data_IF_629964689241
#
_entry.id   IF_629964689241
#
_cell.length_a   1.000
_cell.length_b   1.000
_cell.length_c   1.000
_cell.angle_alpha   90.00
_cell.angle_beta   90.00
_cell.angle_gamma   90.00
#
_symmetry.space_group_name_H-M   'P 1'
#
loop_
_entity.id
_entity.type
_entity.pdbx_description
1 polymer ?
#
# COMPACT_ATOMS: atom_id res chain seq x y z
N UNK A 1 13.34 -13.57 22.70
CA UNK A 1 12.39 -12.52 22.07
C UNK A 1 10.74 -12.66 22.82
N UNK A 2 10.16 -11.86 23.17
CA UNK A 2 8.94 -11.87 23.98
C UNK A 2 7.69 -11.68 23.11
N UNK A 3 7.21 -12.16 22.59
CA UNK A 3 6.15 -12.02 21.87
C UNK A 3 4.27 -12.26 22.81
N UNK A 4 3.74 -11.06 22.53
CA UNK A 4 2.50 -10.79 22.91
C UNK A 4 1.23 -11.29 22.05
N UNK A 5 0.71 -11.90 21.80
CA UNK A 5 -0.23 -12.68 21.10
C UNK A 5 -1.73 -13.24 21.50
N UNK A 6 -2.54 -11.89 21.53
CA UNK A 6 -4.37 -11.86 21.46
C UNK A 6 -4.37 -12.59 20.19
N UNK A 7 -4.57 -14.01 20.99
CA UNK A 7 -5.69 -15.24 19.73
C UNK A 7 -6.26 -16.18 19.99
N UNK A 8 -7.65 -16.60 20.03
CA UNK A 8 -8.07 -18.12 20.20
C UNK A 8 -7.11 -18.94 19.81
N UNK A 9 -6.45 -19.13 18.64
CA UNK A 9 -5.62 -20.48 17.99
C UNK A 9 -4.06 -20.02 17.94
N UNK A 10 -3.07 -20.68 18.25
CA UNK A 10 -1.41 -20.62 17.79
C UNK A 10 -1.45 -21.50 17.28
N UNK A 11 -1.23 -21.91 15.81
CA UNK A 11 -0.62 -23.13 14.80
C UNK A 11 1.34 -22.68 14.55
N UNK A 12 2.00 -23.76 15.12
CA UNK A 12 3.27 -23.76 14.96
C UNK A 12 3.33 -24.63 13.66
N UNK A 13 4.06 -23.87 12.38
CA UNK A 13 4.08 -24.89 11.88
C UNK A 13 5.53 -24.75 10.84
N UNK A 14 6.16 -25.29 10.20
CA UNK A 14 7.74 -26.00 9.76
C UNK A 14 7.46 -25.80 7.95
N UNK A 15 8.44 -24.99 7.21
CA UNK A 15 8.17 -25.31 5.90
C UNK A 15 9.40 -25.13 5.72
N UNK A 16 9.61 -25.44 4.13
CA UNK A 16 11.27 -25.57 3.79
C UNK A 16 11.11 -24.69 2.95
N UNK A 17 12.47 -23.21 3.11
CA UNK A 17 12.82 -22.30 2.19
C UNK A 17 13.57 -22.82 0.95
N UNK A 18 12.56 -21.70 -0.27
CA UNK A 18 13.65 -22.27 -1.07
C UNK A 18 14.98 -22.11 -1.25
N UNK A 19 15.38 -23.32 -1.75
CA UNK A 19 16.83 -24.03 -1.61
C UNK A 19 17.95 -22.96 -2.37
N UNK A 20 18.31 -21.76 -1.34
CA UNK A 20 19.63 -21.04 -1.91
C UNK A 20 20.78 -20.88 -0.92
N UNK A 21 21.68 -20.78 -1.39
CA UNK A 21 23.17 -20.62 -0.23
C UNK A 21 22.28 -20.16 0.70
N UNK A 22 22.71 -20.50 2.01
CA UNK A 22 22.46 -19.71 3.73
C UNK A 22 21.24 -19.68 3.99
N UNK A 23 20.16 -20.09 3.32
CA UNK A 23 18.97 -20.50 3.82
C UNK A 23 18.93 -21.39 5.20
N UNK A 24 17.96 -21.26 6.35
CA UNK A 24 18.23 -22.20 7.30
C UNK A 24 17.68 -23.29 6.66
N UNK A 25 17.39 -24.73 7.53
CA UNK A 25 16.64 -25.92 6.89
C UNK A 25 15.20 -25.68 7.01
N UNK A 26 14.83 -25.15 7.96
CA UNK A 26 13.47 -25.06 8.25
C UNK A 26 13.19 -23.48 8.43
N UNK A 27 12.02 -23.10 7.85
CA UNK A 27 11.62 -22.12 8.84
C UNK A 27 10.29 -22.26 9.49
N UNK A 28 10.22 -21.75 10.74
CA UNK A 28 9.20 -22.05 11.72
C UNK A 28 8.01 -20.65 11.77
N UNK A 29 6.75 -20.94 11.44
CA UNK A 29 6.05 -19.87 10.96
C UNK A 29 5.12 -20.41 12.56
N UNK A 30 4.27 -19.27 12.18
CA UNK A 30 3.33 -19.04 13.86
C UNK A 30 1.95 -18.49 12.73
N UNK A 31 1.09 -19.36 12.45
CA UNK A 31 -0.18 -18.99 12.12
C UNK A 31 -0.89 -18.48 13.45
N UNK A 32 -1.92 -17.32 13.57
CA UNK A 32 -2.57 -16.84 14.24
C UNK A 32 -4.11 -16.62 13.95
N UNK A 33 -5.02 -16.90 14.38
CA UNK A 33 -6.43 -17.28 14.04
C UNK A 33 -7.25 -17.27 15.24
N UNK A 34 -8.24 -16.31 14.82
CA UNK A 34 -9.29 -15.78 15.78
C UNK A 34 -10.67 -16.92 15.17
N UNK A 35 -11.56 -17.28 16.32
CA UNK A 35 -12.64 -18.38 15.82
C UNK A 35 -14.07 -17.52 16.40
N UNK A 36 -14.80 -18.09 15.58
CA UNK A 36 -16.48 -17.97 16.01
C UNK A 36 -17.20 -17.50 14.67
N UNK A 37 -18.29 -16.99 14.42
CA UNK A 37 -19.11 -16.60 13.57
C UNK A 37 -18.90 -14.51 13.57
N UNK A 38 -18.90 -14.42 12.37
CA UNK A 38 -18.76 -12.96 12.38
C UNK A 38 -17.46 -11.92 13.06
N UNK A 39 -16.46 -13.09 13.00
CA UNK A 39 -15.09 -12.71 13.13
C UNK A 39 -14.34 -11.23 12.33
N UNK A 40 -14.10 -10.54 13.15
CA UNK A 40 -13.27 -9.09 12.59
C UNK A 40 -11.83 -9.20 12.67
N UNK A 41 -11.07 -10.10 11.54
CA UNK A 41 -9.79 -10.40 11.79
C UNK A 41 -8.73 -8.87 11.58
N UNK A 42 -8.53 -8.87 12.82
CA UNK A 42 -7.49 -7.43 13.94
C UNK A 42 -6.60 -8.00 14.72
N UNK A 43 -5.56 -8.11 14.38
CA UNK A 43 -4.19 -8.17 14.70
C UNK A 43 -3.39 -7.49 15.77
N UNK A 44 -3.08 -7.18 16.62
CA UNK A 44 -1.75 -6.29 16.94
C UNK A 44 -1.21 -7.08 17.94
N UNK A 45 0.20 -6.91 17.76
CA UNK A 45 1.34 -7.63 18.07
C UNK A 45 2.56 -6.57 18.70
N UNK A 46 2.85 -7.39 19.76
CA UNK A 46 4.17 -6.37 20.56
C UNK A 46 5.25 -7.24 20.45
N UNK A 47 6.32 -7.33 19.54
CA UNK A 47 7.67 -7.89 19.56
C UNK A 47 8.36 -7.40 19.78
N UNK A 48 9.55 -8.28 20.74
CA UNK A 48 10.44 -7.15 21.21
C UNK A 48 12.05 -7.99 21.03
N UNK A 49 12.55 -7.78 19.80
CA UNK A 49 13.91 -8.51 19.73
C UNK A 49 15.10 -7.70 21.26
N UNK A 50 15.26 -8.81 21.81
CA UNK A 50 16.12 -8.21 23.15
C UNK A 50 17.71 -9.21 23.04
N UNK A 51 18.44 -9.04 23.66
CA UNK A 51 19.45 -9.58 24.75
C UNK A 51 19.74 -9.63 26.09
N UNK A 52 20.11 -10.45 26.37
CA UNK A 52 19.39 -10.12 28.25
C UNK A 52 18.24 -10.18 28.48
N UNK A 53 18.16 -8.97 29.31
CA UNK A 53 16.96 -8.40 29.63
C UNK A 53 15.74 -8.02 29.15
N UNK A 54 14.57 -8.27 28.95
CA UNK A 54 13.78 -7.59 28.16
C UNK A 54 13.51 -6.02 28.66
N UNK A 55 13.38 -5.36 27.73
CA UNK A 55 13.08 -3.74 27.88
C UNK A 55 11.32 -3.38 28.43
N UNK A 56 10.45 -4.32 27.04
CA UNK A 56 9.15 -4.25 27.71
C UNK A 56 8.40 -4.66 29.15
N UNK A 57 8.47 -4.32 29.51
CA UNK A 57 7.71 -4.64 31.21
C UNK A 57 6.21 -4.78 31.24
N UNK A 58 5.40 -4.34 30.38
CA UNK A 58 4.00 -4.58 30.19
C UNK A 58 3.53 -3.95 29.17
N UNK A 59 2.31 -5.22 28.65
CA UNK A 59 1.26 -4.53 27.65
C UNK A 59 0.26 -4.83 28.02
N UNK A 60 -0.85 -4.08 27.40
CA UNK A 60 -1.98 -3.91 28.50
C UNK A 60 -2.93 -3.57 27.20
N UNK A 61 -3.78 -4.29 27.35
CA UNK A 61 -4.65 -3.56 25.81
C UNK A 61 -5.97 -2.63 26.17
N UNK A 62 -6.09 -1.39 25.84
CA UNK A 62 -6.84 -0.48 25.97
C UNK A 62 -8.37 -0.39 25.53
N UNK A 63 -8.44 -1.24 23.90
CA UNK A 63 -9.05 -0.88 23.41
C UNK A 63 -9.51 -2.46 22.45
N UNK A 64 -10.24 -3.07 22.03
CA UNK A 64 -10.49 -3.85 20.89
C UNK A 64 -11.99 -3.48 20.48
N UNK A 65 -12.39 -3.43 19.41
CA UNK A 65 -13.62 -3.05 18.53
C UNK A 65 -13.65 -3.76 17.07
N UNK A 66 -14.49 -3.72 16.41
CA UNK A 66 -14.56 -4.09 15.34
C UNK A 66 -13.80 -3.30 14.13
N UNK A 67 -14.14 -1.43 14.91
CA UNK A 67 -13.33 -0.71 14.59
C UNK A 67 -12.03 0.25 15.07
N UNK A 68 -11.74 -0.68 15.91
CA UNK A 68 -10.43 0.02 16.96
C UNK A 68 -9.58 -1.47 17.27
N UNK A 69 -7.97 -1.23 17.59
CA UNK A 69 -7.24 -1.67 18.65
C UNK A 69 -6.50 -0.44 19.37
N UNK A 70 -6.17 -0.33 20.34
CA UNK A 70 -5.74 0.37 21.02
C UNK A 70 -4.76 -0.47 22.45
N UNK A 71 -3.48 -0.55 22.42
CA UNK A 71 -2.39 -1.14 23.57
C UNK A 71 -1.67 0.31 24.12
N UNK A 72 -1.14 -0.19 25.10
CA UNK A 72 -0.40 0.42 25.95
C UNK A 72 0.95 -0.50 26.24
N UNK A 73 1.91 0.40 26.16
CA UNK A 73 3.12 -0.68 26.13
C UNK A 73 3.87 -0.14 27.36
N UNK A 74 4.58 -0.60 28.45
CA UNK A 74 5.43 -0.45 29.04
C UNK A 74 6.81 -0.23 29.04
N UNK A 75 7.72 0.02 28.48
CA UNK A 75 8.89 -0.31 28.40
C UNK A 75 10.49 0.80 29.32
N UNK A 76 11.14 0.54 29.40
CA UNK A 76 12.38 0.68 30.03
C UNK A 76 12.23 2.34 29.62
N UNK A 77 12.41 2.80 28.34
CA UNK A 77 12.30 4.31 28.07
C UNK A 77 11.13 5.03 27.85
N UNK A 78 10.37 4.65 29.11
CA UNK A 78 8.71 5.37 29.26
C UNK A 78 7.70 4.19 28.45
N UNK A 79 6.76 5.26 27.99
CA UNK A 79 5.40 4.24 28.10
C UNK A 79 4.39 4.75 26.38
N UNK A 80 4.54 4.03 25.39
CA UNK A 80 4.04 3.93 24.53
C UNK A 80 2.26 3.25 24.47
N UNK A 81 1.75 4.87 24.15
CA UNK A 81 -0.27 4.39 23.73
C UNK A 81 -0.50 4.64 21.98
N UNK A 82 -0.29 3.19 21.88
CA UNK A 82 -0.86 2.67 20.22
C UNK A 82 -2.16 2.26 19.72
N UNK A 83 -2.52 3.06 18.87
CA UNK A 83 -4.04 2.61 18.61
C UNK A 83 -4.17 2.94 16.47
N UNK A 84 -5.04 1.49 16.40
CA UNK A 84 -5.39 1.72 14.97
C UNK A 84 -7.09 1.53 15.03
N UNK A 85 -7.57 2.68 14.22
CA UNK A 85 -8.93 2.86 13.67
C UNK A 85 -9.14 2.74 12.28
N UNK A 86 -10.18 2.22 12.18
CA UNK A 86 -10.87 2.06 10.60
C UNK A 86 -12.48 2.96 10.72
N UNK A 87 -12.37 3.90 9.81
CA UNK A 87 -13.42 4.69 9.61
C UNK A 87 -13.63 5.37 8.46
N UNK A 88 -14.83 6.29 8.11
CA UNK A 88 -15.52 6.54 6.70
C UNK A 88 -13.80 7.09 5.89
N UNK A 89 -13.19 7.37 6.57
CA UNK A 89 -11.68 8.32 5.74
C UNK A 89 -10.67 6.77 5.83
N UNK A 90 -10.84 5.75 6.08
CA UNK A 90 -10.28 5.26 5.60
C UNK A 90 -9.29 4.52 7.34
N UNK A 91 -8.53 3.77 7.33
CA UNK A 91 -7.69 3.61 8.12
C UNK A 91 -6.52 4.49 8.80
N UNK A 92 -6.90 4.59 10.68
CA UNK A 92 -5.83 6.00 10.68
C UNK A 92 -4.79 5.23 11.83
N UNK A 93 -3.70 5.18 11.99
CA UNK A 93 -2.60 4.74 12.96
C UNK A 93 -2.15 5.76 13.82
N UNK A 94 -1.89 5.56 15.37
CA UNK A 94 -1.43 6.58 16.32
C UNK A 94 -0.53 6.17 17.24
N UNK A 95 0.73 6.84 17.46
CA UNK A 95 1.39 6.81 18.63
C UNK A 95 1.49 7.77 19.83
N UNK A 96 1.68 7.78 20.57
CA UNK A 96 1.70 8.62 21.59
C UNK A 96 2.84 8.06 22.85
N UNK A 97 3.99 8.75 22.38
CA UNK A 97 5.03 8.31 23.76
C UNK A 97 5.10 9.19 24.47
N UNK A 98 5.64 8.72 25.68
CA UNK A 98 5.78 9.33 27.27
C UNK A 98 6.98 9.09 27.25
N UNK A 99 8.01 10.00 27.73
CA UNK A 99 9.46 9.33 28.60
C UNK A 99 8.95 9.00 30.03
N UNK A 100 9.81 7.89 30.84
CA UNK A 100 10.18 7.75 32.08
C UNK A 100 9.14 9.06 32.44
N UNK A 101 9.81 10.06 33.07
CA UNK A 101 8.94 11.06 33.40
C UNK A 101 7.80 11.38 33.41
N UNK A 102 7.18 10.76 32.26
CA UNK A 102 5.70 11.02 31.41
C UNK A 102 5.27 12.10 30.92
N UNK A 103 6.60 12.59 30.55
CA UNK A 103 6.03 14.04 29.51
C UNK A 103 5.94 13.32 28.11
N UNK A 104 5.50 13.63 27.17
CA UNK A 104 4.63 13.68 25.86
C UNK A 104 6.34 14.09 25.16
N UNK A 105 6.90 12.83 24.80
CA UNK A 105 7.89 12.92 23.81
C UNK A 105 7.78 13.21 22.00
N UNK A 106 6.71 11.91 22.06
CA UNK A 106 6.28 12.36 20.46
C UNK A 106 4.84 12.01 20.45
N UNK A 107 4.21 12.42 19.29
CA UNK A 107 2.84 12.04 18.60
C UNK A 107 3.08 11.68 17.28
N UNK A 108 2.62 10.81 16.96
CA UNK A 108 2.78 9.90 15.55
C UNK A 108 1.41 9.71 15.15
N UNK A 109 1.21 10.09 13.50
CA UNK A 109 -0.19 9.82 13.09
C UNK A 109 -0.05 9.64 11.57
N UNK A 110 -0.28 7.85 11.18
CA UNK A 110 -0.70 7.43 9.63
C UNK A 110 -2.17 7.69 9.47
N UNK A 111 -2.24 8.39 8.22
CA UNK A 111 -3.61 8.28 7.69
C UNK A 111 -4.64 9.68 8.31
N UNK A 112 -5.55 9.84 7.98
CA UNK A 112 -6.53 10.89 8.05
C UNK A 112 -6.98 10.69 9.70
N UNK A 113 -6.97 11.67 10.38
CA UNK A 113 -7.84 12.03 11.69
C UNK A 113 -6.67 12.25 12.69
N UNK A 114 -6.79 12.12 14.10
CA UNK A 114 -5.90 12.97 15.08
C UNK A 114 -5.66 12.07 16.27
N UNK A 115 -4.81 12.01 16.84
CA UNK A 115 -4.27 11.69 18.23
C UNK A 115 -4.15 12.69 19.11
N UNK A 116 -4.37 12.25 20.29
CA UNK A 116 -4.86 13.40 21.32
C UNK A 116 -4.11 12.73 22.46
N UNK A 117 -3.59 13.81 23.21
CA UNK A 117 -2.98 13.51 24.78
C UNK A 117 -2.51 14.49 25.34
N UNK A 118 -2.96 14.42 26.77
CA UNK A 118 -3.44 15.54 27.52
C UNK A 118 -3.74 16.71 26.85
N UNK A 119 -3.68 18.15 26.79
CA UNK A 119 -3.68 18.89 26.18
C UNK A 119 -3.13 19.39 24.76
N UNK A 120 -2.24 18.18 24.45
CA UNK A 120 -1.51 18.42 22.73
C UNK A 120 -2.38 17.33 22.04
N UNK A 121 -2.43 18.37 20.99
CA UNK A 121 -3.36 16.88 19.77
C UNK A 121 -2.85 17.49 18.16
N UNK A 122 -2.84 15.93 17.74
CA UNK A 122 -1.79 16.33 16.52
C UNK A 122 -2.96 15.96 15.53
N UNK A 123 -3.24 16.25 14.35
CA UNK A 123 -4.13 16.31 13.16
C UNK A 123 -3.84 16.45 12.02
N UNK A 124 -4.19 14.93 11.07
CA UNK A 124 -3.96 14.82 9.57
C UNK A 124 -5.38 14.97 9.34
N UNK A 125 -5.90 16.53 8.16
CA UNK A 125 -7.10 16.32 8.00
C UNK A 125 -7.49 15.99 6.60
N UNK A 126 -6.51 15.26 5.37
CA UNK A 126 -6.45 15.14 4.20
C UNK A 126 -5.29 14.17 4.02
N UNK A 127 -5.30 14.16 2.54
CA UNK A 127 -4.04 13.21 1.96
C UNK A 127 -3.71 13.61 1.00
N UNK A 128 -2.79 12.77 0.01
CA UNK A 128 -2.51 13.35 -1.23
C UNK A 128 -3.24 11.94 -2.21
N UNK A 129 -4.11 12.77 -2.96
CA UNK A 129 -5.13 11.93 -4.07
C UNK A 129 -5.04 12.09 -5.17
N UNK A 130 -4.82 11.36 -6.60
CA UNK A 130 -5.28 12.68 -8.25
C UNK A 130 -5.36 11.07 -9.06
N UNK A 131 -6.20 11.52 -10.10
CA UNK A 131 -6.16 10.93 -11.43
C UNK A 131 -4.99 10.50 -12.03
N UNK A 132 -4.46 9.40 -12.23
CA UNK A 132 -3.50 8.83 -13.72
C UNK A 132 -4.02 9.44 -14.57
N UNK A 133 -2.87 10.88 -15.29
CA UNK A 133 -3.31 11.58 -16.50
C UNK A 133 -2.82 10.96 -17.61
N UNK A 134 -1.37 10.02 -17.43
CA UNK A 134 -0.31 9.73 -18.59
C UNK A 134 0.31 8.60 -17.86
N UNK A 135 0.66 7.66 -18.30
CA UNK A 135 1.87 7.21 -17.90
C UNK A 135 3.12 7.33 -18.76
N UNK A 136 4.49 7.57 -18.40
CA UNK A 136 5.45 6.88 -19.49
C UNK A 136 6.55 5.85 -18.81
N UNK A 137 6.24 4.49 -19.35
CA UNK A 137 6.76 3.51 -19.17
C UNK A 137 8.27 3.65 -19.10
N UNK A 138 8.80 4.37 -20.23
CA UNK A 138 9.93 4.57 -20.53
C UNK A 138 10.92 5.29 -19.71
N UNK A 139 10.79 5.91 -18.69
CA UNK A 139 11.28 7.05 -17.61
C UNK A 139 10.55 6.52 -16.37
N UNK A 140 9.63 5.30 -15.81
CA UNK A 140 9.08 5.42 -14.99
C UNK A 140 8.43 6.44 -14.46
N UNK A 141 7.97 7.03 -15.36
CA UNK A 141 6.95 8.58 -14.61
C UNK A 141 5.43 8.63 -15.06
N UNK A 142 4.84 9.22 -14.21
CA UNK A 142 3.23 9.45 -14.02
C UNK A 142 2.95 10.40 -14.09
N UNK A 143 2.23 11.05 -14.53
CA UNK A 143 1.74 12.38 -14.62
C UNK A 143 0.57 12.10 -13.83
N UNK A 144 -0.20 13.16 -12.89
CA UNK A 144 -1.08 13.06 -12.54
C UNK A 144 -2.23 14.25 -12.29
N UNK A 145 -3.21 14.08 -12.38
CA UNK A 145 -4.51 15.62 -11.87
C UNK A 145 -4.83 15.04 -10.30
N UNK A 146 -4.31 16.02 -9.36
CA UNK A 146 -4.64 16.32 -8.10
C UNK A 146 -5.87 16.32 -7.89
N UNK A 147 -6.67 15.85 -7.08
CA UNK A 147 -7.92 16.23 -6.38
C UNK A 147 -8.00 17.40 -5.66
N UNK A 148 -9.27 18.06 -5.85
CA UNK A 148 -9.43 19.62 -5.20
C UNK A 148 -9.14 19.48 -4.25
N UNK A 149 -9.61 18.50 -3.15
CA UNK A 149 -9.71 17.89 -1.98
C UNK A 149 -8.36 17.59 -1.12
N UNK A 150 -7.70 17.11 -2.12
CA UNK A 150 -6.21 16.87 -1.95
C UNK A 150 -5.20 18.08 -0.73
N UNK A 151 -4.74 18.17 0.27
CA UNK A 151 -3.81 19.44 0.67
C UNK A 151 -2.62 19.25 0.05
N UNK A 152 -1.79 20.80 0.08
CA UNK A 152 -0.93 20.78 -0.48
C UNK A 152 0.33 20.03 0.14
N UNK A 153 1.50 19.68 -0.59
CA UNK A 153 2.37 19.12 0.11
C UNK A 153 4.06 19.37 -0.72
N UNK A 154 4.94 19.75 0.16
CA UNK A 154 6.08 19.86 -0.53
C UNK A 154 6.85 18.74 -1.47
N UNK A 155 7.17 18.87 -2.81
CA UNK A 155 7.43 17.98 -3.31
C UNK A 155 8.77 17.08 -2.91
N UNK A 156 9.61 17.69 -2.18
CA UNK A 156 10.75 16.98 -1.43
C UNK A 156 10.29 16.28 -0.57
N UNK A 157 9.04 16.22 0.56
CA UNK A 157 8.22 15.70 1.10
C UNK A 157 7.73 14.06 0.95
N UNK A 158 7.37 13.93 -0.41
CA UNK A 158 7.12 12.56 -0.83
C UNK A 158 8.07 11.60 -1.39
N UNK A 159 9.35 12.33 -1.36
CA UNK A 159 10.57 11.44 -2.01
C UNK A 159 10.44 10.39 -0.85
N UNK A 160 10.70 8.81 -1.23
CA UNK A 160 10.53 8.09 -0.39
C UNK A 160 9.30 6.96 0.51
N UNK A 161 8.43 8.20 -0.11
CA UNK A 161 6.73 7.59 0.55
C UNK A 161 6.54 6.65 -1.12
N UNK A 162 5.58 5.59 -0.54
CA UNK A 162 5.16 4.76 -1.21
C UNK A 162 3.46 5.48 -1.82
N UNK A 163 3.29 5.41 -3.21
CA UNK A 163 2.44 5.64 -3.98
C UNK A 163 1.60 4.41 -4.13
N UNK A 164 0.44 4.19 -3.59
CA UNK A 164 -0.38 3.46 -3.96
C UNK A 164 -1.30 3.82 -5.52
N UNK A 165 -1.25 2.88 -6.23
CA UNK A 165 -1.58 2.92 -7.68
C UNK A 165 -2.81 1.85 -8.14
N UNK A 166 -3.78 2.64 -8.46
CA UNK A 166 -4.92 1.42 -8.79
C UNK A 166 -6.30 1.76 -9.02
N UNK A 167 -7.07 0.87 -9.32
CA UNK A 167 -8.61 0.70 -9.20
C UNK A 167 -9.34 0.00 -8.79
N UNK A 168 -10.61 -0.29 -8.63
CA UNK A 168 -11.72 -0.96 -8.04
C UNK A 168 -11.40 -2.90 -8.42
N UNK A 169 -10.38 -3.15 -9.23
CA UNK A 169 -10.14 -4.85 -9.19
C UNK A 169 -8.66 -4.74 -9.55
N UNK A 170 -7.63 -3.57 -9.19
CA UNK A 170 -6.34 -3.57 -8.63
C UNK A 170 -5.67 -2.33 -8.03
N UNK A 171 -4.69 -3.03 -7.20
CA UNK A 171 -4.27 -1.93 -6.42
C UNK A 171 -2.27 -2.33 -6.47
N UNK A 172 -1.30 -1.42 -7.04
CA UNK A 172 0.01 -1.86 -6.80
C UNK A 172 0.56 -0.87 -6.08
N UNK A 173 1.97 -0.74 -5.90
CA UNK A 173 2.39 -0.05 -4.98
C UNK A 173 4.00 -0.02 -5.42
N UNK A 174 4.71 1.61 -5.53
CA UNK A 174 5.49 1.69 -5.81
C UNK A 174 6.46 3.21 -5.06
N UNK A 175 7.57 3.22 -4.89
CA UNK A 175 7.95 3.98 -3.88
C UNK A 175 8.25 5.54 -4.68
N UNK A 176 8.45 6.30 -4.42
CA UNK A 176 8.25 7.97 -5.22
C UNK A 176 9.77 8.32 -4.72
N UNK A 177 10.44 8.07 -6.25
CA UNK A 177 12.17 8.98 -6.33
C UNK A 177 11.82 10.40 -6.90
N UNK A 178 10.88 10.81 -6.67
CA UNK A 178 10.79 12.60 -7.32
C UNK A 178 9.60 12.95 -7.76
N UNK A 179 9.16 13.98 -7.59
CA UNK A 179 8.01 15.07 -7.63
C UNK A 179 8.04 16.50 -8.43
N UNK A 180 7.68 16.50 -9.48
CA UNK A 180 8.19 17.27 -10.23
C UNK A 180 6.25 18.34 -10.32
N UNK A 181 6.15 19.72 -10.67
CA UNK A 181 5.24 20.52 -10.91
C UNK A 181 4.67 21.11 -9.92
N UNK A 182 3.87 21.98 -10.04
CA UNK A 182 3.26 23.34 -9.01
C UNK A 182 1.53 22.79 -9.92
N UNK A 183 0.77 23.57 -8.24
CA UNK A 183 -0.85 23.20 -8.79
C UNK A 183 -1.36 21.54 -8.80
N UNK A 184 -2.54 21.55 -9.21
CA UNK A 184 -3.03 20.33 -9.60
C UNK A 184 -2.24 19.31 -10.51
N UNK A 185 -1.08 19.68 -11.51
CA UNK A 185 -0.51 18.40 -12.20
C UNK A 185 0.76 18.41 -11.58
N UNK A 186 1.00 17.13 -11.43
CA UNK A 186 2.09 16.53 -10.96
C UNK A 186 2.82 15.28 -11.69
N UNK A 187 4.01 15.57 -11.93
CA UNK A 187 4.78 14.62 -12.38
C UNK A 187 5.16 13.61 -11.28
N UNK A 188 5.47 12.51 -11.43
CA UNK A 188 5.58 11.54 -9.89
C UNK A 188 7.34 10.68 -10.91
N UNK A 189 7.97 10.64 -9.97
CA UNK A 189 8.54 9.23 -10.30
C UNK A 189 9.39 8.18 -9.41
N UNK A 190 9.33 6.91 -10.49
CA UNK A 190 9.33 5.67 -9.65
C UNK A 190 10.81 5.05 -9.65
N UNK A 191 11.77 6.08 -9.98
CA UNK A 191 12.97 5.36 -10.41
C UNK A 191 13.19 4.69 -11.57
N UNK A 192 14.20 3.32 -11.55
CA UNK A 192 14.03 2.22 -12.66
C UNK A 192 12.47 1.27 -12.60
N UNK A 193 12.04 1.47 -11.68
CA UNK A 193 10.60 0.09 -11.62
C UNK A 193 9.75 0.07 -12.77
N UNK A 194 9.47 -0.72 -13.18
CA UNK A 194 8.75 -1.36 -14.39
C UNK A 194 7.38 -1.54 -14.16
N UNK A 195 6.53 -0.63 -14.66
CA UNK A 195 4.96 -0.98 -14.65
C UNK A 195 4.15 -2.02 -15.20
N UNK A 196 5.10 -2.64 -16.08
CA UNK A 196 4.66 -3.41 -16.71
C UNK A 196 4.88 -5.18 -16.49
N UNK A 197 3.67 -5.63 -16.67
CA UNK A 197 3.48 -7.08 -15.95
C UNK A 197 2.74 -8.33 -16.68
N UNK A 198 2.96 -7.90 -18.33
CA UNK A 198 2.80 -9.05 -19.33
C UNK A 198 3.28 -8.60 -20.33
N UNK A 199 3.89 -9.32 -21.46
CA UNK A 199 4.91 -8.79 -22.68
C UNK A 199 3.82 -10.23 -23.48
N UNK A 200 3.81 -9.89 -24.79
CA UNK A 200 2.38 -10.76 -25.47
C UNK A 200 2.40 -10.33 -26.77
N UNK A 201 2.96 -11.28 -28.33
CA UNK A 201 2.61 -11.21 -29.50
C UNK A 201 1.04 -11.44 -29.62
N UNK A 202 0.51 -10.31 -30.22
CA UNK A 202 -1.34 -10.45 -30.62
C UNK A 202 -1.04 -11.49 -31.61
N UNK A 203 -2.26 -12.30 -31.60
CA UNK A 203 -2.47 -13.76 -32.42
C UNK A 203 -4.06 -13.32 -33.03
N UNK A 204 -5.12 -13.21 -32.45
CA UNK A 204 -6.08 -12.34 -33.30
C UNK A 204 -6.75 -11.29 -32.75
N UNK A 205 -7.16 -10.16 -32.84
CA UNK A 205 -8.47 -8.98 -31.88
C UNK A 205 -9.63 -9.70 -32.56
N UNK A 206 -10.59 -9.52 -31.26
CA UNK A 206 -11.66 -10.00 -31.68
C UNK A 206 -12.31 -8.95 -32.62
N UNK A 207 -13.06 -9.27 -33.74
CA UNK A 207 -13.76 -8.17 -34.34
C UNK A 207 -14.79 -6.82 -34.12
N UNK A 208 -15.42 -7.75 -32.72
CA UNK A 208 -16.33 -6.65 -32.02
C UNK A 208 -15.63 -5.89 -30.86
N UNK A 209 -14.71 -5.82 -30.50
CA UNK A 209 -13.67 -4.99 -29.87
C UNK A 209 -13.88 -5.51 -28.70
N UNK A 210 -14.14 -6.67 -28.37
CA UNK A 210 -14.51 -7.35 -27.17
C UNK A 210 -12.81 -8.04 -26.18
N UNK A 211 -11.61 -7.68 -27.17
CA UNK A 211 -10.66 -8.36 -26.77
C UNK A 211 -9.50 -8.84 -27.59
N UNK A 212 -8.71 -9.52 -27.17
CA UNK A 212 -7.81 -10.70 -28.24
C UNK A 212 -7.22 -11.39 -27.80
N UNK A 213 -6.36 -12.59 -28.40
CA UNK A 213 -6.05 -13.63 -28.33
C UNK A 213 -4.68 -14.01 -28.47
N UNK A 214 -3.77 -14.17 -27.63
CA UNK A 214 -2.30 -14.28 -27.79
C UNK A 214 -1.29 -15.87 -27.74
N UNK A 215 -0.78 -16.65 -28.61
CA UNK A 215 -0.20 -17.61 -28.08
C UNK A 215 0.69 -17.72 -27.33
N UNK A 216 1.08 -16.12 -26.34
CA UNK A 216 1.79 -16.12 -25.20
C UNK A 216 0.88 -17.36 -23.45
N UNK A 217 1.70 -17.88 -23.20
CA UNK A 217 1.59 -18.33 -21.93
C UNK A 217 1.28 -17.25 -20.48
N UNK A 218 0.20 -16.70 -20.36
CA UNK A 218 1.01 -15.46 -18.76
C UNK A 218 0.07 -16.35 -18.22
N UNK A 219 1.14 -16.55 -17.72
CA UNK A 219 0.67 -17.94 -16.26
C UNK A 219 0.27 -17.84 -15.38
N UNK A 220 0.40 -16.15 -14.52
CA UNK A 220 -0.47 -15.94 -13.45
C UNK A 220 -1.96 -15.60 -13.55
N UNK A 221 -2.43 -16.20 -15.01
CA UNK A 221 -3.77 -15.60 -15.47
C UNK A 221 -4.51 -16.79 -14.89
N UNK A 222 -4.52 -18.06 -14.54
CA UNK A 222 -5.23 -18.66 -13.38
C UNK A 222 -5.59 -18.43 -12.25
N UNK A 223 -5.05 -17.36 -11.78
CA UNK A 223 -4.86 -16.71 -10.18
C UNK A 223 -5.54 -15.50 -10.25
N UNK A 224 -6.16 -14.99 -11.37
CA UNK A 224 -7.11 -13.78 -11.70
C UNK A 224 -6.05 -12.12 -11.77
N UNK A 225 -4.42 -12.78 -11.97
CA UNK A 225 -3.37 -12.00 -11.47
C UNK A 225 -3.45 -10.42 -12.24
N UNK A 226 -4.37 -11.00 -13.40
CA UNK A 226 -4.10 -9.80 -14.54
C UNK A 226 -5.54 -8.51 -14.98
N UNK A 227 -6.79 -9.11 -13.70
CA UNK A 227 -7.86 -8.63 -13.62
C UNK A 227 -7.71 -7.09 -13.40
N UNK A 228 -7.90 -5.84 -14.50
CA UNK A 228 -7.83 -4.49 -13.45
C UNK A 228 -6.49 -3.40 -14.40
N UNK A 229 -6.03 -4.85 -14.68
CA UNK A 229 -4.45 -4.38 -15.91
C UNK A 229 -5.23 -3.56 -16.93
N UNK A 230 -4.20 -2.94 -17.42
CA UNK A 230 -3.99 -2.32 -18.61
C UNK A 230 -3.66 -2.59 -20.03
N UNK A 231 -4.60 -2.84 -21.09
CA UNK A 231 -3.90 -3.23 -22.37
C UNK A 231 -3.29 -1.92 -23.35
N UNK A 232 -2.00 -2.48 -23.97
CA UNK A 232 -0.74 -1.23 -23.85
C UNK A 232 -0.36 -1.68 -25.50
N UNK A 233 -0.73 -1.07 -26.24
CA UNK A 233 0.18 -1.00 -27.71
C UNK A 233 1.64 -0.96 -27.70
N UNK A 234 2.32 -0.99 -28.76
CA UNK A 234 3.75 -1.20 -28.89
C UNK A 234 4.61 0.54 -28.95
N UNK A 235 3.31 1.23 -29.44
CA UNK A 235 3.61 2.75 -29.13
C UNK A 235 2.77 3.93 -27.95
N UNK A 236 2.48 2.99 -27.08
CA UNK A 236 2.04 3.26 -25.96
C UNK A 236 0.64 4.55 -25.91
N UNK A 237 -0.05 4.36 -27.17
CA UNK A 237 -1.29 5.41 -27.73
C UNK A 237 -2.13 4.63 -26.68
N UNK A 238 -2.41 3.39 -27.09
CA UNK A 238 -4.12 2.50 -26.45
C UNK A 238 -3.75 2.39 -25.17
N UNK A 239 -4.22 2.29 -24.14
CA UNK A 239 -4.50 2.52 -22.76
C UNK A 239 -5.81 1.83 -22.42
N UNK A 240 -6.40 0.51 -22.63
CA UNK A 240 -7.31 -0.40 -22.54
C UNK A 240 -7.70 -1.10 -21.62
N UNK A 241 -8.71 -1.44 -20.40
CA UNK A 241 -9.08 -1.69 -19.51
C UNK A 241 -9.41 -2.84 -19.76
N UNK A 242 -8.33 -3.89 -18.56
CA UNK A 242 -8.63 -5.26 -18.90
C UNK A 242 -9.91 -6.05 -17.96
N UNK A 243 -10.45 -6.65 -18.24
CA UNK A 243 -11.75 -7.35 -17.40
C UNK A 243 -11.05 -8.65 -16.75
N UNK A 244 -10.48 -9.51 -17.59
CA UNK A 244 -9.93 -10.57 -17.36
C UNK A 244 -9.03 -11.18 -18.21
N UNK A 245 -7.78 -12.22 -18.13
CA UNK A 245 -7.28 -12.96 -18.40
C UNK A 245 -7.35 -14.42 -18.06
N UNK A 246 -7.84 -15.22 -19.66
CA UNK A 246 -7.58 -16.89 -19.25
C UNK A 246 -7.04 -17.12 -20.01
N UNK A 247 -6.55 -18.36 -19.50
CA UNK A 247 -5.68 -19.57 -20.46
C UNK A 247 -7.07 -20.41 -20.83
N UNK A 248 -6.02 -21.60 -22.09
CA UNK A 248 -6.81 -22.45 -22.53
C UNK A 248 -6.66 -23.80 -21.80
N UNK A 249 -7.06 -24.75 -21.46
CA UNK A 249 -7.22 -25.83 -20.79
C UNK A 249 -5.79 -26.57 -20.86
N UNK A 250 -5.70 -26.98 -20.23
CA UNK A 250 -4.00 -27.77 -19.74
C UNK A 250 -4.36 -29.00 -20.27
N UNK A 251 -3.50 -29.34 -21.24
CA UNK A 251 -3.56 -30.58 -22.02
C UNK A 251 -1.80 -30.86 -22.31
N UNK A 252 -1.16 -31.96 -21.24
CA UNK A 252 0.11 -32.40 -21.47
C UNK A 252 0.77 -32.31 -22.68
N UNK A 253 1.82 -31.47 -23.01
CA UNK A 253 2.54 -31.79 -24.40
C UNK A 253 2.09 -30.29 -25.63
N UNK A 254 0.83 -29.95 -24.63
CA UNK A 254 0.11 -28.45 -25.48
C UNK A 254 0.66 -27.08 -24.49
N UNK A 255 1.29 -25.99 -25.11
CA UNK A 255 0.90 -24.82 -24.81
C UNK A 255 -0.27 -24.19 -24.47
N UNK A 256 -0.03 -23.37 -23.12
CA UNK A 256 -1.64 -22.63 -22.90
C UNK A 256 -1.46 -21.08 -23.88
N UNK A 257 -2.64 -21.02 -24.38
CA UNK A 257 -2.42 -19.76 -25.14
C UNK A 257 -3.34 -19.11 -24.03
N UNK A 258 -3.43 -17.47 -23.89
CA UNK A 258 -4.05 -16.76 -23.66
C UNK A 258 -5.03 -16.02 -24.43
N UNK A 259 -6.06 -15.75 -23.17
CA UNK A 259 -7.47 -14.83 -23.89
C UNK A 259 -7.57 -13.49 -23.02
N UNK A 260 -7.26 -12.53 -23.82
CA UNK A 260 -7.47 -11.22 -23.12
C UNK A 260 -8.69 -10.74 -23.21
N UNK A 261 -9.83 -10.61 -22.09
CA UNK A 261 -10.98 -9.80 -22.41
C UNK A 261 -11.06 -8.13 -21.91
N UNK A 262 -11.71 -7.63 -22.59
CA UNK A 262 -11.41 -5.96 -22.19
C UNK A 262 -12.79 -5.96 -21.52
N UNK A 263 -13.06 -4.79 -20.99
CA UNK A 263 -14.17 -3.91 -20.07
C UNK A 263 -14.72 -3.10 -21.25
N UNK A 264 -16.10 -3.73 -21.62
CA UNK A 264 -16.36 -2.91 -23.14
C UNK A 264 -15.93 -3.21 -24.75
N UNK A 265 -16.14 -2.61 -25.57
CA UNK A 265 -15.75 -3.07 -26.90
C UNK A 265 -14.81 -1.57 -27.21
N UNK A 266 -13.88 -2.11 -27.75
CA UNK A 266 -12.81 -0.99 -28.43
C UNK A 266 -13.00 -0.98 -29.32
N UNK A 267 -11.96 0.19 -30.23
CA UNK A 267 -11.19 -0.45 -31.28
C UNK A 267 -9.87 -0.48 -31.15
N UNK A 268 -9.17 -1.78 -32.02
CA UNK A 268 -8.42 -2.80 -32.07
C UNK A 268 -7.70 -2.74 -32.92
N UNK A 269 -7.46 -1.43 -34.29
CA UNK A 269 -6.66 -1.72 -35.04
C UNK A 269 -5.12 -1.30 -34.90
N UNK A 270 -4.69 -0.97 -33.89
CA UNK A 270 -3.06 -0.81 -33.11
C UNK A 270 -2.75 -2.23 -32.38
N UNK A 271 -3.54 -3.13 -32.41
CA UNK A 271 -3.19 -4.53 -32.18
C UNK A 271 -3.70 -5.53 -33.47
N UNK A 272 -2.60 -5.53 -33.92
CA UNK A 272 -2.36 -6.36 -35.76
C UNK A 272 -2.52 -8.09 -35.31
N UNK A 273 -2.51 -8.97 -35.66
CA UNK A 273 -1.72 -10.34 -35.89
C UNK A 273 0.02 -10.10 -35.64
N UNK A 274 0.59 -10.70 -34.98
CA UNK A 274 2.03 -10.59 -34.65
C UNK A 274 2.37 -9.50 -34.01
N UNK A 275 2.18 -8.17 -33.65
CA UNK A 275 2.32 -7.20 -33.08
C UNK A 275 2.72 -7.45 -31.76
N UNK A 276 3.35 -6.91 -30.92
CA UNK A 276 3.85 -6.81 -29.49
C UNK A 276 3.06 -5.95 -28.61
N UNK A 277 2.38 -6.41 -27.51
CA UNK A 277 1.32 -5.83 -26.87
C UNK A 277 1.87 -5.84 -25.39
N UNK A 278 1.28 -4.85 -24.60
CA UNK A 278 2.06 -5.07 -23.25
C UNK A 278 0.58 -5.38 -22.31
N UNK A 279 0.54 -5.84 -20.97
CA UNK A 279 0.32 -5.73 -19.85
C UNK A 279 0.68 -4.58 -18.53
N UNK A 280 0.26 -3.69 -18.57
CA UNK A 280 0.41 -2.60 -17.50
C UNK A 280 -0.51 -3.22 -16.17
N UNK A 281 0.43 -2.94 -15.02
CA UNK A 281 -0.29 -2.81 -13.46
C UNK A 281 -1.36 -1.70 -13.28
N UNK A 282 -1.29 -0.59 -13.80
CA UNK A 282 -2.07 0.43 -14.06
C UNK A 282 -2.02 1.76 -15.12
N UNK A 283 -2.87 2.49 -15.34
CA UNK A 283 -2.96 3.68 -16.40
C UNK A 283 -3.76 5.04 -16.23
N UNK A 284 -3.75 5.48 -17.58
CA UNK A 284 -4.90 6.92 -17.33
C UNK A 284 -6.58 6.45 -16.73
N UNK A 285 -6.70 7.56 -16.21
CA UNK A 285 -7.97 7.02 -15.12
C UNK A 285 -8.04 6.57 -14.31
N UNK A 286 -6.42 5.59 -13.51
CA UNK A 286 -6.55 5.00 -12.41
C UNK A 286 -6.22 5.81 -11.12
N UNK A 287 -6.34 5.93 -9.41
CA UNK A 287 -5.96 6.93 -8.63
C UNK A 287 -4.70 6.74 -8.21
N UNK A 288 -4.21 7.45 -8.13
CA UNK A 288 -2.87 7.53 -7.16
C UNK A 288 -2.91 8.15 -5.90
N UNK A 289 -2.53 7.51 -4.54
CA UNK A 289 -2.69 7.76 -3.51
C UNK A 289 -1.86 7.85 -2.36
N UNK A 290 -1.09 9.01 -1.90
CA UNK A 290 -0.27 8.68 -0.81
C UNK A 290 -1.08 8.83 1.11
N UNK A 291 -0.72 7.58 1.47
CA UNK A 291 -0.84 7.69 3.00
C UNK A 291 -0.82 8.82 3.72
N UNK A 292 -0.83 9.72 4.11
CA UNK A 292 -0.92 10.91 4.41
C UNK A 292 0.27 10.38 6.54
N UNK A 293 1.38 10.60 6.43
CA UNK A 293 1.96 10.86 8.05
C UNK A 293 2.74 12.17 8.55
N UNK A 294 2.62 12.33 10.13
CA UNK A 294 2.81 13.77 10.73
C UNK A 294 3.74 13.15 11.93
N UNK A 295 4.71 13.18 12.44
CA UNK A 295 5.13 12.78 13.56
C UNK A 295 6.02 14.40 14.47
N UNK A 296 5.31 14.76 15.83
CA UNK A 296 5.28 15.68 16.47
C UNK A 296 6.22 15.08 17.79
N UNK A 297 7.76 16.04 17.46
CA UNK A 297 8.71 15.73 18.81
C UNK A 297 9.14 16.70 19.06
N UNK A 298 8.49 16.50 20.78
CA UNK A 298 9.50 17.30 22.14
C UNK A 298 10.93 17.48 21.83
N UNK A 299 10.92 19.38 21.56
CA UNK A 299 12.42 19.61 21.68
C UNK A 299 12.86 20.22 23.14
N UNK A 300 13.83 19.90 23.60
CA UNK A 300 14.41 20.30 24.80
C UNK A 300 14.12 21.53 25.39
N UNK A 301 13.63 22.89 24.93
CA UNK A 301 12.52 23.66 25.23
C UNK A 301 11.30 24.14 25.30
N UNK A 302 10.99 22.23 24.90
CA UNK A 302 9.32 21.84 25.28
C UNK A 302 8.59 22.18 24.21
N UNK A 303 8.71 23.07 23.18
CA UNK A 303 8.35 22.60 21.84
C UNK A 303 7.92 21.97 21.17
N UNK A 304 6.72 21.32 19.87
CA UNK A 304 6.80 20.32 19.33
C UNK A 304 7.87 20.62 17.88
N UNK A 305 8.12 20.13 17.34
CA UNK A 305 8.97 20.10 15.55
C UNK A 305 7.87 18.57 14.96
N UNK A 306 7.00 19.45 14.06
CA UNK A 306 6.38 18.49 13.12
C UNK A 306 6.94 18.25 11.99
N UNK A 307 7.45 17.15 11.76
CA UNK A 307 7.68 16.47 10.45
C UNK A 307 7.11 15.50 9.87
N UNK A 308 6.68 15.40 8.21
CA UNK A 308 5.95 14.56 7.73
C UNK A 308 5.94 14.60 6.67
N UNK A 309 4.89 13.24 5.35
CA UNK A 309 4.62 13.80 3.98
C UNK A 309 3.78 14.79 3.85
N UNK A 310 2.73 14.87 4.53
CA UNK A 310 1.82 16.35 5.00
C UNK A 310 1.80 17.89 5.17
N UNK A 311 0.93 18.11 5.35
CA UNK A 311 0.55 19.19 6.19
C UNK A 311 -0.27 18.54 7.39
N UNK A 312 0.31 19.11 8.84
CA UNK A 312 -0.51 18.27 9.98
C UNK A 312 -0.95 19.60 11.35
N UNK A 313 -1.56 19.70 11.60
CA UNK A 313 -1.87 20.96 12.62
C UNK A 313 -1.50 20.27 14.16
N UNK A 314 -0.96 20.91 14.80
CA UNK A 314 -0.51 20.86 16.51
C UNK A 314 -1.62 21.67 17.17
N UNK A 315 -2.10 21.52 17.87
CA UNK A 315 -2.58 22.43 19.18
C UNK A 315 -2.52 21.98 20.33
N UNK A 316 -2.34 23.19 21.05
CA UNK A 316 -2.05 22.79 22.33
C UNK A 316 -2.86 23.96 23.34
N UNK A 317 -4.02 23.02 24.20
CA UNK A 317 -4.81 24.15 25.20
C UNK A 317 -3.92 24.66 25.91
N UNK A 318 -3.86 25.99 26.10
CA UNK A 318 -3.51 26.89 27.37
C UNK A 318 -4.16 26.15 28.50
N UNK A 319 -3.15 26.38 29.36
CA UNK A 319 -3.94 25.39 30.37
C UNK A 319 -4.26 27.44 31.45
N UNK A 320 -5.27 27.12 31.73
CA UNK A 320 -5.85 28.05 32.27
C UNK A 320 -6.00 28.51 33.78
#
# INVERSE_FOLDING_TARGET
>A
QTLFLPSDEAIVAHGDPPRKPGNPRQFTYVLLRNEGDGIVSRFATVAEPFKGEPRVRAVEELERTNRAIGLKVEHLHGKDTIRHTIDGNGTCFSLVRHDPEGKIERLHLTGIGSVQAEETSLTIARGLSGRVVTVDPENSTVEIEKDRESQGFGGRSLVGEIARIGNDRRSTAYTITGVEGRGRRLQIRFGTDSFRVGRFAVTAANADGSGLSTRTNLYMASQGYYRGARLVDAEYRNWLPVEDVRLSPHRPGFRRDGSIALVGKHDLEAFEPEQIAFLYDFGPGDVLSVAPHATAVRRTDGTFQIKGNCRAELSEKESG
#
